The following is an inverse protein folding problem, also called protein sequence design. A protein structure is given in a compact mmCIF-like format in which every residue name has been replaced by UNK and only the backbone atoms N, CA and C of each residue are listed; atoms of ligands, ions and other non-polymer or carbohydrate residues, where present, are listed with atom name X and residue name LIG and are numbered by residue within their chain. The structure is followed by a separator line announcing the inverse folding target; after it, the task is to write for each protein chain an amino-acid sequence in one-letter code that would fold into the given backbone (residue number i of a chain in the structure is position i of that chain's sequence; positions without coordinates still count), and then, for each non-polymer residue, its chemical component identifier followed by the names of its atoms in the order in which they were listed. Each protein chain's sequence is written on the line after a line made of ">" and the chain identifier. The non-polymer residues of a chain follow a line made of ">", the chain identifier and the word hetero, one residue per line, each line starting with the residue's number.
data_IF_351584261696
#
_entry.id   IF_351584261696
#
_cell.length_a   1.000
_cell.length_b   1.000
_cell.length_c   1.000
_cell.angle_alpha   90.00
_cell.angle_beta   90.00
_cell.angle_gamma   90.00
#
_symmetry.space_group_name_H-M   'P 1'
#
loop_
_entity.id
_entity.type
_entity.pdbx_description
1 polymer ?
#
# COMPACT_ATOMS: atom_id res chain seq x y z
N UNK A 1 15.06 -11.09 -3.93
CA UNK A 1 15.64 -9.83 -3.40
C UNK A 1 15.23 -9.00 -2.14
N UNK A 2 16.07 -8.21 -1.82
CA UNK A 2 15.90 -7.87 -0.06
C UNK A 2 14.90 -6.60 -0.68
N UNK A 3 13.92 -5.89 0.82
CA UNK A 3 13.24 -4.81 0.73
C UNK A 3 14.34 -3.46 0.65
N UNK A 4 14.25 -1.96 0.07
CA UNK A 4 14.76 -1.12 -0.06
C UNK A 4 13.92 -0.19 -0.49
N UNK A 5 14.37 0.95 -0.47
CA UNK A 5 14.15 2.40 -1.02
C UNK A 5 13.72 2.13 -2.81
N UNK A 6 14.98 1.81 -3.03
CA UNK A 6 14.85 1.82 -4.18
C UNK A 6 14.15 0.69 -5.39
N UNK A 7 13.66 -0.34 -4.49
CA UNK A 7 13.17 -1.86 -4.86
C UNK A 7 11.60 -1.89 -4.08
N UNK A 8 10.88 -0.54 -4.23
CA UNK A 8 9.74 0.22 -3.26
C UNK A 8 9.24 1.00 -4.30
N UNK A 9 7.75 0.72 -4.77
CA UNK A 9 7.10 1.54 -5.01
C UNK A 9 6.06 1.75 -4.38
N UNK A 10 5.45 3.23 -3.94
CA UNK A 10 3.98 2.94 -3.30
C UNK A 10 2.88 3.42 -4.25
N UNK A 11 2.03 3.01 -3.77
CA UNK A 11 0.78 3.08 -4.57
C UNK A 11 -0.82 3.24 -4.09
N UNK A 12 -1.30 4.77 -4.65
CA UNK A 12 -2.06 5.50 -3.76
C UNK A 12 -3.02 5.68 -5.04
N UNK A 13 -4.49 5.01 -4.80
CA UNK A 13 -5.82 4.98 -4.89
C UNK A 13 -6.61 5.95 -4.84
N UNK A 14 -6.87 6.87 -5.91
CA UNK A 14 -7.85 8.31 -5.76
C UNK A 14 -9.03 8.38 -6.26
N UNK A 15 -9.76 8.64 -5.33
CA UNK A 15 -11.40 9.48 -5.70
C UNK A 15 -11.53 10.66 -5.51
N UNK A 16 -11.33 11.67 -6.54
CA UNK A 16 -11.64 13.10 -6.03
C UNK A 16 -11.29 13.34 -4.23
N UNK A 17 -10.03 13.04 -4.17
CA UNK A 17 -8.60 13.09 -2.93
C UNK A 17 -7.90 14.79 -2.96
N UNK A 18 -8.05 15.20 -4.12
CA UNK A 18 -7.34 16.00 -4.58
C UNK A 18 -7.29 17.33 -3.16
N UNK A 19 -7.68 17.41 -2.14
CA UNK A 19 -7.52 18.21 -0.94
C UNK A 19 -6.83 17.32 0.37
N UNK A 20 -6.61 16.34 0.25
CA UNK A 20 -6.21 15.53 1.10
C UNK A 20 -4.39 15.03 0.61
N UNK A 21 -4.04 15.02 -0.64
CA UNK A 21 -3.37 13.68 -1.45
C UNK A 21 -2.26 14.47 -1.07
N UNK A 22 -1.69 15.56 -0.83
CA UNK A 22 -0.59 16.54 -0.52
C UNK A 22 -0.20 16.12 0.38
N UNK A 23 -0.73 16.14 1.64
CA UNK A 23 0.04 15.62 3.08
C UNK A 23 0.59 13.70 2.27
N UNK A 24 -0.34 13.06 2.05
CA UNK A 24 0.16 11.91 2.05
C UNK A 24 1.67 11.88 1.24
N UNK A 25 1.82 12.29 0.55
CA UNK A 25 2.49 12.33 -0.99
C UNK A 25 3.94 13.27 -0.04
N UNK A 26 3.93 14.16 0.80
CA UNK A 26 4.49 14.76 1.39
C UNK A 26 5.38 13.96 2.73
N UNK A 27 4.66 13.16 3.20
CA UNK A 27 5.13 12.05 4.10
C UNK A 27 5.99 10.73 3.52
N UNK A 28 6.06 10.44 2.43
CA UNK A 28 6.85 9.82 1.46
C UNK A 28 7.81 10.37 1.31
N UNK A 29 8.98 9.52 0.85
CA UNK A 29 10.63 10.18 0.90
C UNK A 29 10.96 10.41 -0.54
N UNK A 30 11.20 11.92 -1.28
CA UNK A 30 11.65 12.03 -2.21
C UNK A 30 11.94 11.04 -3.13
N UNK A 31 12.77 9.85 -2.75
CA UNK A 31 13.42 8.89 -3.53
C UNK A 31 13.12 7.75 -4.10
N UNK A 32 11.67 7.40 -3.29
CA UNK A 32 10.50 6.44 -3.79
C UNK A 32 9.48 6.92 -5.20
N UNK A 33 9.28 5.78 -5.67
CA UNK A 33 8.68 5.92 -6.75
C UNK A 33 6.92 6.14 -6.23
N UNK A 34 6.43 6.62 -6.58
CA UNK A 34 4.97 6.55 -6.46
C UNK A 34 3.60 6.59 -7.30
N UNK A 35 3.00 5.84 -7.44
CA UNK A 35 2.07 5.73 -8.91
C UNK A 35 0.71 5.71 -8.07
N UNK A 36 -0.02 6.57 -8.65
CA UNK A 36 -1.40 7.43 -8.42
C UNK A 36 -2.24 6.86 -9.09
N UNK A 37 -3.11 5.80 -8.88
CA UNK A 37 -4.16 5.59 -9.80
C UNK A 37 -5.58 6.46 -9.35
N UNK A 38 -5.88 7.27 -10.58
CA UNK A 38 -6.76 8.64 -10.14
C UNK A 38 -8.14 7.39 -10.69
N UNK A 39 -8.96 7.44 -9.92
CA UNK A 39 -10.36 6.73 -10.23
C UNK A 39 -11.75 7.33 -10.69
N UNK A 40 -11.24 9.15 -10.99
CA UNK A 40 -12.35 10.04 -11.16
C UNK A 40 -12.06 10.29 -12.57
N UNK A 41 -10.98 10.11 -13.52
CA UNK A 41 -10.66 10.21 -15.01
C UNK A 41 -10.19 12.20 -15.23
N UNK A 42 -9.92 12.25 -14.02
CA UNK A 42 -9.74 13.95 -13.97
C UNK A 42 -8.22 14.11 -14.30
N UNK A 43 -7.95 14.34 -15.82
CA UNK A 43 -6.68 14.93 -15.80
C UNK A 43 -6.08 15.84 -15.77
N UNK A 44 -6.48 16.83 -14.88
CA UNK A 44 -5.95 18.32 -14.68
C UNK A 44 -5.88 18.23 -13.31
N UNK A 45 -6.17 17.29 -12.24
CA UNK A 45 -5.75 16.40 -11.13
C UNK A 45 -4.08 15.56 -11.12
N UNK A 46 -3.76 14.83 -12.18
CA UNK A 46 -2.82 13.62 -12.88
C UNK A 46 -1.76 15.25 -13.18
N UNK A 47 -2.35 16.13 -14.14
CA UNK A 47 -1.19 17.03 -14.65
C UNK A 47 -0.45 17.99 -13.17
N UNK A 48 -1.64 18.20 -12.03
CA UNK A 48 -0.97 19.34 -11.20
C UNK A 48 0.17 17.93 -10.27
N UNK A 49 -0.15 16.73 -10.04
CA UNK A 49 0.81 15.64 -9.52
C UNK A 49 1.96 15.34 -9.86
N UNK A 50 2.42 15.35 -11.45
CA UNK A 50 3.05 15.18 -12.06
C UNK A 50 4.20 16.09 -12.50
N UNK A 51 3.25 18.00 -12.33
CA UNK A 51 3.99 18.57 -12.27
C UNK A 51 5.13 18.82 -10.65
N UNK A 52 3.74 18.99 -10.04
CA UNK A 52 4.67 19.07 -8.70
C UNK A 52 5.18 18.08 -7.82
N UNK A 53 5.60 16.80 -8.20
CA UNK A 53 6.01 15.64 -7.90
C UNK A 53 6.94 15.25 -8.38
N UNK A 54 8.19 14.93 -8.96
CA UNK A 54 8.91 14.71 -9.91
C UNK A 54 9.03 13.18 -9.42
N UNK A 55 8.53 12.34 -8.49
CA UNK A 55 8.51 10.77 -8.32
C UNK A 55 7.47 9.91 -8.73
N UNK A 56 6.23 11.15 -8.81
CA UNK A 56 5.01 10.62 -9.25
C UNK A 56 4.58 10.39 -10.68
N UNK A 57 4.07 9.57 -10.94
CA UNK A 57 3.33 8.81 -12.43
C UNK A 57 1.78 8.85 -11.78
N UNK A 58 0.80 9.08 -12.68
CA UNK A 58 -0.51 9.69 -12.49
C UNK A 58 -0.96 8.15 -13.79
N UNK A 59 -1.57 7.41 -13.28
CA UNK A 59 -2.65 6.23 -14.14
C UNK A 59 -4.03 7.04 -14.38
N UNK A 60 -4.92 7.21 -14.87
CA UNK A 60 -6.05 7.58 -14.66
C UNK A 60 -6.59 6.44 -15.40
N UNK A 61 -7.83 5.56 -14.48
CA UNK A 61 -8.67 4.85 -14.83
C UNK A 61 -10.09 5.55 -15.65
N UNK A 62 -10.52 4.70 -16.76
CA UNK A 62 -11.53 5.50 -17.44
C UNK A 62 -13.06 5.61 -16.45
N UNK A 63 -12.79 5.10 -15.40
CA UNK A 63 -14.38 5.34 -14.23
C UNK A 63 -13.89 4.65 -13.37
N UNK A 64 -14.48 4.61 -11.86
CA UNK A 64 -14.37 4.68 -10.95
C UNK A 64 -14.58 2.74 -10.61
N UNK A 65 -13.24 2.14 -10.74
CA UNK A 65 -13.19 0.92 -10.64
C UNK A 65 -12.93 -0.10 -9.21
N UNK A 66 -13.20 0.98 -8.54
CA UNK A 66 -12.81 0.56 -7.13
C UNK A 66 -11.68 0.41 -6.52
N UNK A 67 -11.45 -0.04 -5.33
CA UNK A 67 -10.13 0.43 -4.83
C UNK A 67 -8.89 -1.37 -4.87
N UNK A 68 -9.92 -2.61 -4.92
CA UNK A 68 -8.86 -3.32 -5.40
C UNK A 68 -8.30 -3.40 -6.52
N UNK A 69 -9.02 -3.47 -7.66
CA UNK A 69 -8.89 -3.25 -9.10
C UNK A 69 -7.62 -2.47 -9.33
N UNK A 70 -8.26 -0.93 -8.76
CA UNK A 70 -7.29 0.13 -9.26
C UNK A 70 -5.75 0.41 -8.41
N UNK A 71 -5.76 -0.38 -7.05
CA UNK A 71 -4.88 -0.74 -6.47
C UNK A 71 -3.59 -2.19 -7.48
N UNK A 72 -4.49 -3.00 -7.90
CA UNK A 72 -3.96 -3.96 -8.97
C UNK A 72 -3.34 -3.48 -10.14
N UNK A 73 -4.04 -2.03 -10.63
CA UNK A 73 -3.42 -1.32 -11.81
C UNK A 73 -2.14 -0.97 -11.36
N UNK A 74 -1.69 -0.21 -9.84
CA UNK A 74 -0.60 0.25 -9.74
C UNK A 74 0.53 -1.03 -9.56
N UNK A 75 -0.16 -2.41 -9.03
CA UNK A 75 0.93 -3.18 -8.71
C UNK A 75 1.83 -3.74 -10.45
N UNK A 76 0.39 -3.54 -11.42
CA UNK A 76 1.13 -4.00 -12.74
C UNK A 76 2.27 -3.01 -13.26
N UNK A 77 1.95 -1.80 -13.27
CA UNK A 77 2.68 -0.77 -13.07
C UNK A 77 4.52 -0.37 -12.24
N UNK A 78 4.22 -0.79 -11.56
CA UNK A 78 5.59 -0.71 -10.60
C UNK A 78 6.14 -1.67 -11.35
N UNK A 79 7.82 -1.31 -11.18
CA UNK A 79 8.48 -1.89 -11.88
C UNK A 79 9.43 -2.95 -10.46
N UNK A 80 8.61 -2.20 -8.99
CA UNK A 80 9.95 -2.97 -8.04
C UNK A 80 8.97 -4.19 -7.79
N UNK A 81 9.97 -5.27 -6.64
CA UNK A 81 9.17 -6.48 -6.52
C UNK A 81 8.79 -5.81 -5.25
N UNK A 82 8.84 -4.69 -4.52
CA UNK A 82 7.78 -4.55 -3.33
C UNK A 82 6.81 -3.20 -3.31
N UNK A 83 5.86 -3.27 -3.01
CA UNK A 83 4.83 -2.33 -3.57
C UNK A 83 3.95 -1.48 -1.99
N UNK A 84 4.07 -0.60 -1.16
CA UNK A 84 3.10 0.14 -0.34
C UNK A 84 1.49 0.54 -0.90
N UNK A 85 0.67 -0.89 -0.50
CA UNK A 85 -0.67 0.51 -0.56
C UNK A 85 -0.36 1.46 0.35
N UNK A 86 -1.08 2.60 -0.03
CA UNK A 86 -1.35 3.79 1.11
C UNK A 86 -2.55 4.25 -0.01
N UNK A 87 -3.29 4.38 1.39
CA UNK A 87 -4.35 5.28 1.18
C UNK A 87 -4.35 7.01 1.10
N UNK A 88 -4.95 7.89 0.62
CA UNK A 88 -4.52 8.96 -0.22
C UNK A 88 -4.81 9.61 1.04
N UNK A 89 -5.36 9.55 2.26
CA UNK A 89 -5.89 10.40 3.51
C UNK A 89 -4.82 9.94 5.28
N UNK A 90 -3.69 8.97 4.00
CA UNK A 90 -2.96 8.85 5.30
C UNK A 90 -1.30 9.52 5.39
N UNK A 91 -0.68 9.61 6.86
CA UNK A 91 0.12 10.46 6.73
C UNK A 91 1.39 9.76 7.50
N UNK A 92 2.51 8.98 7.14
CA UNK A 92 3.27 8.25 7.42
C UNK A 92 4.19 9.18 8.90
N UNK A 93 4.17 8.29 9.62
CA UNK A 93 5.71 9.06 10.25
C UNK A 93 6.73 8.80 10.05
N UNK A 94 7.52 10.07 10.52
CA UNK A 94 8.97 10.00 9.96
C UNK A 94 9.83 8.54 10.29
N UNK A 95 10.77 7.87 9.45
CA UNK A 95 11.77 6.99 9.48
C UNK A 95 9.98 5.64 9.26
N UNK A 96 8.83 5.74 9.30
CA UNK A 96 8.00 4.19 8.94
C UNK A 96 8.61 3.44 7.88
N UNK A 97 8.86 3.94 6.44
CA UNK A 97 9.75 3.11 5.58
C UNK A 97 10.78 2.47 6.16
N UNK A 98 11.73 3.38 6.45
CA UNK A 98 12.83 2.35 7.09
C UNK A 98 12.84 1.54 8.27
N UNK A 99 11.87 1.59 9.08
CA UNK A 99 11.72 0.80 9.88
C UNK A 99 11.11 -0.39 9.29
N UNK A 100 10.03 -0.35 8.53
CA UNK A 100 9.70 -1.27 7.49
C UNK A 100 10.88 -1.97 6.90
N UNK A 101 12.13 -1.59 6.20
CA UNK A 101 12.37 -2.21 5.34
C UNK A 101 13.98 -2.99 6.48
N UNK A 102 14.29 -2.61 7.76
CA UNK A 102 14.95 -2.83 8.58
C UNK A 102 14.08 -4.15 9.32
N UNK A 103 13.15 -4.19 9.37
CA UNK A 103 11.80 -5.10 10.16
C UNK A 103 11.63 -6.14 9.41
N UNK A 104 11.52 -5.70 7.72
CA UNK A 104 12.02 -7.02 6.54
C UNK A 104 13.04 -7.64 6.71
N UNK A 105 14.24 -7.08 6.76
CA UNK A 105 15.54 -7.85 6.55
C UNK A 105 15.46 -9.02 7.91
N UNK A 106 14.64 -8.75 9.17
CA UNK A 106 14.74 -9.60 10.19
C UNK A 106 14.17 -11.08 9.98
N UNK A 107 12.80 -10.83 8.92
CA UNK A 107 12.32 -12.06 8.18
C UNK A 107 12.74 -13.28 7.71
N UNK A 108 12.62 -14.68 7.55
CA UNK A 108 13.07 -15.17 6.64
C UNK A 108 12.19 -14.95 5.48
N UNK A 109 10.94 -14.51 5.30
CA UNK A 109 9.96 -14.33 4.32
C UNK A 109 8.75 -13.79 4.82
N UNK A 110 8.45 -13.02 4.11
CA UNK A 110 6.90 -12.36 4.28
C UNK A 110 6.15 -11.96 2.77
N UNK A 111 4.98 -12.26 2.63
CA UNK A 111 3.75 -11.84 1.62
C UNK A 111 3.55 -10.57 2.18
N UNK A 112 3.12 -10.09 3.31
CA UNK A 112 2.48 -8.70 3.65
C UNK A 112 2.93 -8.27 4.65
N UNK A 113 3.24 -7.13 4.90
CA UNK A 113 3.52 -6.38 6.39
C UNK A 113 3.11 -5.17 6.54
N UNK A 114 2.27 -4.66 7.91
CA UNK A 114 1.99 -3.29 7.90
C UNK A 114 2.43 -2.71 9.20
N UNK A 115 3.16 -1.32 9.12
CA UNK A 115 3.29 -0.27 9.94
C UNK A 115 1.84 -0.55 11.42
N UNK A 116 1.94 -1.01 12.51
CA UNK A 116 0.64 -0.40 13.69
C UNK A 116 0.10 0.94 13.49
N UNK A 117 -1.32 1.29 13.68
CA UNK A 117 -1.67 2.42 13.28
C UNK A 117 -1.53 2.75 14.76
N UNK A 118 -1.01 4.25 14.72
CA UNK A 118 -1.32 5.23 16.21
C UNK A 118 -2.70 5.18 16.86
N UNK A 119 -3.50 4.68 16.42
CA UNK A 119 -4.97 4.72 16.74
C UNK A 119 -5.01 3.42 17.92
N UNK A 120 -4.77 3.06 19.14
CA UNK A 120 -5.19 2.12 19.93
C UNK A 120 -6.44 1.74 20.17
N UNK A 121 -7.41 2.82 19.95
CA UNK A 121 -8.37 2.14 20.08
C UNK A 121 -9.48 1.41 18.69
N UNK A 122 -8.27 1.69 17.38
CA UNK A 122 -8.71 1.10 16.22
C UNK A 122 -7.84 0.48 15.83
N UNK A 123 -6.98 -0.92 15.88
CA UNK A 123 -5.80 -1.49 15.66
C UNK A 123 -6.28 -1.71 14.15
N UNK A 124 -5.01 -1.77 13.06
CA UNK A 124 -5.64 -1.69 11.74
C UNK A 124 -5.05 -3.21 11.37
N UNK A 125 -5.58 -4.03 12.43
CA UNK A 125 -5.29 -5.50 12.05
C UNK A 125 -6.30 -6.09 13.13
N UNK A 126 -6.69 -8.10 12.66
CA UNK A 126 -7.20 -8.54 13.23
C UNK A 126 -6.37 -9.55 13.83
N UNK A 127 -6.69 -10.56 15.17
CA UNK A 127 -6.08 -11.17 15.46
C UNK A 127 -6.76 -12.19 16.25
N UNK A 128 -6.86 -13.52 15.93
CA UNK A 128 -7.96 -14.21 17.05
C UNK A 128 -7.12 -14.94 18.26
N UNK A 129 -6.53 -14.93 18.37
CA UNK A 129 -5.72 -15.76 19.79
C UNK A 129 -4.99 -14.28 20.28
N UNK A 130 -5.43 -13.52 21.16
CA UNK A 130 -4.81 -12.56 21.52
C UNK A 130 -3.81 -13.21 22.74
N UNK A 131 -2.88 -13.25 22.74
CA UNK A 131 -2.04 -13.84 24.10
C UNK A 131 -0.40 -13.46 23.74
N UNK A 132 -0.53 -12.22 25.15
CA UNK A 132 1.04 -11.56 25.32
C UNK A 132 1.91 -10.64 23.80
N UNK A 133 1.11 -10.22 23.18
CA UNK A 133 1.78 -9.17 22.30
C UNK A 133 2.59 -8.54 22.98
N UNK A 134 3.98 -8.31 22.38
CA UNK A 134 5.25 -7.68 22.68
C UNK A 134 4.22 -6.89 21.10
N UNK A 135 4.20 -5.59 21.70
CA UNK A 135 4.16 -4.55 20.32
C UNK A 135 5.89 -3.46 19.87
N UNK A 136 6.73 -3.98 21.05
CA UNK A 136 8.39 -3.27 20.77
C UNK A 136 8.43 -4.54 19.34
N UNK A 137 7.91 -6.03 18.67
CA UNK A 137 8.49 -6.77 18.06
C UNK A 137 7.26 -6.76 17.41
N UNK A 138 8.04 -7.64 15.41
CA UNK A 138 7.20 -8.20 14.73
C UNK A 138 6.33 -8.83 15.30
N UNK A 139 4.73 -9.34 14.86
CA UNK A 139 3.93 -10.15 15.35
C UNK A 139 3.48 -10.83 14.48
N UNK A 140 2.55 -11.96 13.76
CA UNK A 140 2.21 -12.71 13.03
C UNK A 140 -0.01 -11.72 13.51
N UNK A 141 -0.89 -11.69 12.26
CA UNK A 141 -2.50 -11.41 12.80
C UNK A 141 -2.92 -12.10 11.62
N UNK A 142 -4.09 -12.02 11.90
CA UNK A 142 -5.16 -12.61 10.76
C UNK A 142 -5.42 -11.89 9.53
N UNK A 143 -5.77 -10.76 9.77
CA UNK A 143 -5.84 -9.89 8.52
C UNK A 143 -5.24 -8.27 8.86
N UNK A 144 -4.91 -7.86 7.92
CA UNK A 144 -4.51 -6.10 7.72
C UNK A 144 -5.53 -5.59 7.54
N UNK A 145 -5.83 -4.31 7.82
CA UNK A 145 -6.75 -3.08 7.08
C UNK A 145 -5.77 -2.53 5.96
N UNK A 146 -6.73 -2.42 4.57
CA UNK A 146 -5.85 -1.74 3.56
C UNK A 146 -5.48 -0.73 3.37
N UNK A 147 -5.24 0.09 4.23
CA UNK A 147 -5.26 1.69 4.41
C UNK A 147 -3.82 1.69 4.15
N UNK A 148 -2.74 0.72 4.63
CA UNK A 148 -1.61 0.97 4.71
C UNK A 148 -0.29 -0.97 4.68
N UNK A 149 -0.22 -1.16 3.32
CA UNK A 149 0.19 -2.63 3.50
C UNK A 149 1.33 -2.74 2.52
N UNK A 150 2.44 -3.42 3.06
CA UNK A 150 3.50 -3.10 2.23
C UNK A 150 3.21 -5.25 1.61
N UNK A 151 3.97 -5.32 0.26
CA UNK A 151 3.25 -6.58 -0.44
C UNK A 151 4.84 -6.79 -1.19
N UNK A 152 5.20 -7.91 -1.07
CA UNK A 152 6.17 -8.51 -1.63
C UNK A 152 5.55 -9.32 -2.87
N UNK A 153 5.53 -8.66 -4.37
CA UNK A 153 5.10 -9.00 -5.13
C UNK A 153 5.03 -10.39 -5.46
N UNK A 154 6.39 -11.15 -5.37
CA UNK A 154 7.13 -12.31 -5.77
C UNK A 154 6.77 -13.40 -5.12
N UNK A 155 6.29 -13.19 -3.87
CA UNK A 155 5.83 -14.13 -2.50
C UNK A 155 4.29 -14.21 -3.11
N UNK A 156 3.18 -13.07 -3.28
CA UNK A 156 2.00 -13.41 -3.30
C UNK A 156 1.76 -14.16 -5.13
N UNK A 157 2.65 -13.99 -5.68
CA UNK A 157 2.92 -14.35 -7.15
C UNK A 157 3.38 -16.09 -6.74
N UNK A 158 3.66 -16.45 -5.85
CA UNK A 158 4.28 -17.99 -5.17
C UNK A 158 3.41 -18.50 -4.66
N UNK A 159 2.38 -18.05 -4.12
CA UNK A 159 1.47 -18.34 -3.04
C UNK A 159 -0.31 -18.06 -3.81
N UNK A 160 -0.64 -17.59 -4.25
CA UNK A 160 -1.61 -17.13 -4.80
C UNK A 160 -2.11 -18.07 -6.38
N UNK A 161 -2.93 -18.76 -6.96
CA UNK A 161 -3.40 -19.26 -8.26
C UNK A 161 -3.55 -17.65 -9.12
N UNK A 162 -3.90 -17.01 -8.55
CA UNK A 162 -4.83 -15.85 -9.26
C UNK A 162 -3.94 -15.15 -9.81
N UNK A 163 -4.21 -14.27 -11.56
CA UNK A 163 -3.57 -13.57 -11.99
C UNK A 163 -3.04 -11.89 -11.25
N UNK A 164 -4.15 -11.91 -10.27
CA UNK A 164 -4.23 -10.41 -9.64
C UNK A 164 -3.46 -10.75 -8.07
N UNK A 165 -3.64 -9.62 -7.97
CA UNK A 165 -3.36 -9.40 -6.28
C UNK A 165 -4.14 -9.60 -5.45
N UNK A 166 -5.24 -8.35 -5.74
CA UNK A 166 -6.59 -8.53 -5.02
C UNK A 166 -7.18 -9.01 -6.19
N UNK A 167 -8.49 -9.66 -5.21
CA UNK A 167 -9.75 -9.90 -5.96
C UNK A 167 -10.83 -8.49 -6.68
N UNK A 168 -10.87 -8.71 -8.34
CA UNK A 168 -11.84 -7.07 -8.27
C UNK A 168 -13.08 -7.45 -8.10
N UNK A 169 -13.56 -8.64 -7.56
CA UNK A 169 -15.07 -8.69 -7.29
C UNK A 169 -15.26 -7.95 -6.06
N UNK A 170 -14.63 -7.59 -5.73
CA UNK A 170 -14.53 -6.76 -4.29
C UNK A 170 -14.25 -5.05 -4.59
N UNK A 171 -15.39 -4.52 -4.84
CA UNK A 171 -15.58 -3.33 -4.96
C UNK A 171 -14.78 -2.26 -4.02
N UNK A 172 -14.94 -2.14 -3.00
CA UNK A 172 -14.69 -1.60 -1.75
C UNK A 172 -14.90 -2.24 -0.86
N UNK A 173 -13.77 -2.21 0.26
CA UNK A 173 -14.03 -3.22 0.87
C UNK A 173 -14.20 -4.89 1.11
N UNK A 174 -13.47 -5.26 1.99
CA UNK A 174 -13.48 -7.09 2.06
C UNK A 174 -12.10 -7.41 1.21
N UNK A 175 -11.65 -6.69 0.17
CA UNK A 175 -10.63 -6.82 -0.47
C UNK A 175 -9.33 -6.87 -0.09
N UNK A 176 -8.85 -6.75 0.87
CA UNK A 176 -7.75 -7.26 2.07
C UNK A 176 -7.56 -8.02 3.03
N UNK A 177 -9.29 -8.19 3.36
CA UNK A 177 -9.33 -9.66 3.84
C UNK A 177 -9.13 -10.93 3.28
N UNK A 178 -9.63 -10.74 2.24
CA UNK A 178 -9.46 -11.97 1.15
C UNK A 178 -8.41 -12.11 0.87
N UNK A 179 -7.04 -11.22 0.33
CA UNK A 179 -5.63 -11.23 0.26
C UNK A 179 -5.09 -11.95 1.55
N UNK A 180 -5.64 -12.03 2.86
CA UNK A 180 -4.58 -12.01 3.67
C UNK A 180 -5.51 -13.90 4.00
N UNK A 181 -6.33 -14.16 3.89
CA UNK A 181 -6.57 -15.69 3.59
C UNK A 181 -5.85 -16.48 2.83
#
# INVERSE_FOLDING_TARGET
>A
MSLSKQNLTVIIVTLKSEHIIDQCIQSIDDDISIIVVENSSNINFKNYLEKKYRNVSCILSSNNIGMGAGNNIGIENAKSDFVLILNPDVILFKNTIDKLIKESSNLREFAIMSPISDNVNFPNYSIKDVKNIDYEKIFEVDSIDGFCMLINKNKIKSISKDAKTFDENFFMYLENDDLCK
#
